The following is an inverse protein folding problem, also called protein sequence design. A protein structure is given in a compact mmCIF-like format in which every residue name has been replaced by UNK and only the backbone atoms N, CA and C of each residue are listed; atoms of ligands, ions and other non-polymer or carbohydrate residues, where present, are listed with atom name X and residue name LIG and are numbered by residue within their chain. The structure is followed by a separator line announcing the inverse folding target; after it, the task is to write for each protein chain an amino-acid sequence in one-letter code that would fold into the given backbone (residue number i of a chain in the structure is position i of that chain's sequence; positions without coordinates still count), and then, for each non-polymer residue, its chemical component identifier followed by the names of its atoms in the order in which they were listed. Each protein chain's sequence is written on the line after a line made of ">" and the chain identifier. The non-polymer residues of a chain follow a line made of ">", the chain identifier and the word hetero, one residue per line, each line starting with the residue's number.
data_IF_440992530520
#
_entry.id   IF_440992530520
#
_cell.length_a   1.000
_cell.length_b   1.000
_cell.length_c   1.000
_cell.angle_alpha   90.00
_cell.angle_beta   90.00
_cell.angle_gamma   90.00
#
_symmetry.space_group_name_H-M   'P 1'
#
loop_
_entity.id
_entity.type
_entity.pdbx_description
1 polymer ?
#
# COMPACT_ATOMS: atom_id res chain seq x y z
N UNK A 1 -9.31 -9.91 -50.66
CA UNK A 1 -8.83 -8.19 -50.19
C UNK A 1 -7.24 -8.59 -49.66
N UNK A 2 -6.95 -7.82 -50.49
CA UNK A 2 -5.52 -7.35 -49.68
C UNK A 2 -5.06 -6.46 -48.72
N UNK A 3 -5.27 -6.82 -47.55
CA UNK A 3 -5.30 -5.89 -46.59
C UNK A 3 -3.58 -5.15 -46.75
N UNK A 4 -3.99 -4.20 -47.32
CA UNK A 4 -2.69 -2.89 -47.13
C UNK A 4 -1.79 -3.15 -45.73
N UNK A 5 -0.50 -3.21 -45.65
CA UNK A 5 0.20 -3.08 -44.52
C UNK A 5 0.47 -1.95 -44.47
N UNK A 6 -0.20 -1.64 -43.20
CA UNK A 6 0.18 -0.31 -42.56
C UNK A 6 2.13 0.34 -42.98
N UNK A 7 1.60 1.21 -43.53
CA UNK A 7 3.33 1.61 -43.84
C UNK A 7 3.93 1.41 -42.62
N UNK A 8 5.45 0.99 -42.58
CA UNK A 8 6.25 1.13 -40.92
C UNK A 8 6.70 3.16 -40.85
N UNK A 9 6.22 3.60 -41.40
CA UNK A 9 6.37 5.36 -41.12
C UNK A 9 4.96 5.64 -40.45
N UNK A 10 3.70 5.32 -40.95
CA UNK A 10 2.90 5.63 -39.71
C UNK A 10 3.05 4.77 -38.10
N UNK A 11 3.89 3.99 -37.89
CA UNK A 11 4.28 3.68 -36.20
C UNK A 11 4.41 4.90 -35.50
N UNK A 12 3.93 4.76 -34.06
CA UNK A 12 4.52 6.03 -33.27
C UNK A 12 5.80 5.94 -33.00
N UNK A 13 6.69 6.93 -32.96
CA UNK A 13 8.05 7.26 -32.77
C UNK A 13 8.58 6.89 -30.74
N UNK A 14 9.70 6.61 -30.95
CA UNK A 14 10.00 6.26 -29.74
C UNK A 14 9.68 7.09 -28.23
N UNK A 15 9.77 8.48 -28.57
CA UNK A 15 9.31 9.36 -28.05
C UNK A 15 7.99 9.49 -27.96
N UNK A 16 6.84 9.04 -28.68
CA UNK A 16 5.87 8.94 -28.38
C UNK A 16 5.09 7.56 -27.54
N UNK A 17 6.07 6.77 -27.98
CA UNK A 17 5.91 5.41 -27.40
C UNK A 17 6.15 5.46 -24.90
N UNK A 18 7.00 6.81 -25.05
CA UNK A 18 7.34 7.22 -23.94
C UNK A 18 5.91 7.90 -23.33
N UNK A 19 4.98 8.08 -24.40
CA UNK A 19 3.51 8.72 -23.34
C UNK A 19 2.66 7.56 -22.57
N UNK A 20 3.45 6.53 -21.70
CA UNK A 20 2.78 5.44 -21.18
C UNK A 20 2.72 6.21 -19.70
N UNK A 21 1.71 5.95 -18.72
CA UNK A 21 2.06 6.52 -17.00
C UNK A 21 3.02 5.50 -17.02
N UNK A 22 4.27 6.06 -16.03
CA UNK A 22 5.32 5.56 -15.35
C UNK A 22 4.47 5.79 -13.86
N UNK A 23 4.78 4.32 -13.41
CA UNK A 23 4.41 3.89 -11.90
C UNK A 23 4.33 5.40 -10.91
N UNK A 24 3.95 5.70 -10.05
CA UNK A 24 3.72 6.09 -9.04
C UNK A 24 4.59 5.46 -7.85
N UNK A 25 5.94 6.53 -8.02
CA UNK A 25 6.81 6.28 -7.19
C UNK A 25 7.63 7.16 -6.58
N UNK A 26 7.65 7.48 -5.53
CA UNK A 26 8.64 8.38 -4.75
C UNK A 26 9.69 7.83 -4.00
N UNK A 27 10.89 8.51 -4.51
CA UNK A 27 12.41 7.97 -3.79
C UNK A 27 12.71 8.67 -2.43
N UNK A 28 12.13 9.70 -2.06
CA UNK A 28 12.02 10.47 -0.76
C UNK A 28 11.16 10.98 -0.14
N UNK A 29 10.54 10.94 0.81
CA UNK A 29 9.47 11.77 1.63
C UNK A 29 9.25 13.12 0.83
N UNK A 30 10.02 13.77 0.96
CA UNK A 30 10.28 15.02 0.30
C UNK A 30 9.68 15.24 -1.30
N UNK A 31 9.86 14.29 -2.08
CA UNK A 31 9.08 14.13 -3.13
C UNK A 31 7.54 14.04 -2.91
N UNK A 32 7.22 12.59 -1.81
CA UNK A 32 5.82 12.57 -1.39
C UNK A 32 4.97 13.70 -0.90
N UNK A 33 5.57 14.67 0.00
CA UNK A 33 5.23 15.98 0.33
C UNK A 33 4.96 16.87 -0.67
N UNK A 34 5.83 17.42 -1.96
CA UNK A 34 5.81 18.00 -2.95
C UNK A 34 4.86 17.32 -3.64
N UNK A 35 4.09 15.99 -3.67
CA UNK A 35 3.17 15.81 -4.81
C UNK A 35 2.00 16.34 -4.60
N UNK A 36 1.53 16.96 -5.64
CA UNK A 36 -0.50 17.42 -5.21
C UNK A 36 -0.80 16.42 -6.75
N UNK A 37 -2.36 16.25 -6.05
CA UNK A 37 -3.53 15.18 -7.33
C UNK A 37 -3.24 16.28 -8.16
N UNK A 38 -3.06 15.58 -9.54
CA UNK A 38 -3.51 16.56 -11.05
C UNK A 38 -2.18 16.70 -11.11
N UNK A 39 -1.15 16.66 -10.65
CA UNK A 39 0.22 17.26 -11.19
C UNK A 39 0.99 16.80 -12.08
N UNK A 40 0.90 15.23 -11.71
CA UNK A 40 1.83 14.62 -12.92
C UNK A 40 1.06 14.54 -13.69
N UNK A 41 2.05 14.76 -15.25
CA UNK A 41 1.87 14.10 -16.63
C UNK A 41 1.39 12.95 -16.38
N UNK A 42 0.11 12.64 -17.28
CA UNK A 42 -0.89 11.09 -17.40
C UNK A 42 -0.89 10.82 -16.64
N UNK A 43 -1.43 11.13 -15.04
CA UNK A 43 -1.25 10.89 -13.67
C UNK A 43 -2.63 10.23 -13.80
N UNK A 44 -3.82 10.22 -14.72
CA UNK A 44 -5.21 10.21 -14.57
C UNK A 44 -5.43 8.67 -15.38
N UNK A 45 -4.36 8.00 -15.76
CA UNK A 45 -4.34 6.67 -16.16
C UNK A 45 -3.47 5.55 -15.03
N UNK A 46 -3.07 6.21 -13.82
CA UNK A 46 -2.67 5.90 -12.66
C UNK A 46 -3.82 5.73 -11.94
N UNK A 47 -5.25 6.17 -11.57
CA UNK A 47 -6.29 6.07 -10.91
C UNK A 47 -7.04 5.24 -11.30
N UNK A 48 -6.93 4.38 -10.17
CA UNK A 48 -8.38 3.62 -10.31
C UNK A 48 -10.08 3.96 -10.91
N UNK A 49 -10.87 3.48 -11.49
CA UNK A 49 -11.85 3.45 -11.87
C UNK A 49 -12.83 3.18 -11.37
N UNK A 50 -12.82 1.77 -10.81
CA UNK A 50 -14.13 1.12 -10.01
C UNK A 50 -13.96 1.21 -8.70
N UNK A 51 -15.08 1.61 -8.21
CA UNK A 51 -15.57 1.59 -6.41
C UNK A 51 -15.03 0.34 -6.01
N UNK A 52 -14.88 0.18 -4.98
CA UNK A 52 -14.69 -1.13 -4.21
C UNK A 52 -16.29 -1.89 -3.96
N UNK A 53 -16.28 -2.96 -5.09
CA UNK A 53 -17.89 -3.61 -4.71
C UNK A 53 -18.13 -4.20 -3.59
N UNK A 54 -19.27 -4.69 -3.55
CA UNK A 54 -20.04 -5.37 -2.27
C UNK A 54 -19.54 -6.67 -2.65
N UNK A 55 -18.51 -7.49 -1.41
CA UNK A 55 -18.45 -8.88 -1.81
C UNK A 55 -19.61 -9.77 -1.94
N UNK A 56 -19.08 -10.52 -2.88
CA UNK A 56 -20.45 -11.77 -3.33
C UNK A 56 -20.34 -12.59 -2.07
N UNK A 57 -21.61 -12.71 -2.03
CA UNK A 57 -22.00 -13.75 -0.45
C UNK A 57 -22.78 -14.85 -1.41
N UNK A 58 -22.04 -15.54 -1.86
CA UNK A 58 -22.61 -16.93 -1.94
C UNK A 58 -22.82 -17.78 -0.88
N UNK A 59 -23.12 -19.32 -1.13
CA UNK A 59 -23.52 -20.28 -0.09
C UNK A 59 -22.29 -20.98 -0.32
N UNK A 60 -21.58 -20.99 1.03
CA UNK A 60 -20.50 -21.60 1.30
C UNK A 60 -20.58 -23.53 0.89
N UNK A 61 -19.65 -23.59 0.15
CA UNK A 61 -19.26 -25.07 -0.42
C UNK A 61 -19.17 -25.68 0.43
N UNK A 62 -17.86 -26.03 1.22
CA UNK A 62 -17.39 -26.86 2.25
C UNK A 62 -17.92 -26.03 4.05
N UNK A 63 -19.07 -26.98 4.29
CA UNK A 63 -19.13 -26.86 5.35
C UNK A 63 -18.55 -27.01 6.43
N UNK A 64 -17.59 -27.15 6.10
CA UNK A 64 -16.37 -27.08 7.83
C UNK A 64 -15.52 -26.20 7.63
N UNK A 65 -15.61 -25.19 6.68
CA UNK A 65 -15.03 -24.08 5.83
C UNK A 65 -15.04 -23.21 7.50
N UNK A 66 -14.42 -22.49 8.31
CA UNK A 66 -14.35 -21.51 9.38
C UNK A 66 -15.05 -20.07 8.20
N UNK A 67 -16.74 -19.56 8.69
CA UNK A 67 -16.89 -18.56 8.03
C UNK A 67 -16.22 -17.29 8.26
N UNK A 68 -15.80 -17.61 9.55
CA UNK A 68 -14.94 -15.80 9.69
C UNK A 68 -13.53 -15.64 9.68
N UNK A 69 -12.89 -16.92 9.06
CA UNK A 69 -11.41 -16.86 8.55
C UNK A 69 -11.56 -16.17 7.57
N UNK A 70 -9.98 -15.18 7.88
CA UNK A 70 -9.97 -14.07 6.79
C UNK A 70 -8.71 -14.63 5.95
N UNK A 71 -8.18 -14.20 4.69
CA UNK A 71 -7.34 -14.80 3.90
C UNK A 71 -7.20 -13.32 3.40
N UNK A 72 -5.80 -12.88 3.94
CA UNK A 72 -5.07 -11.43 3.21
C UNK A 72 -4.08 -12.24 2.47
N UNK A 73 -4.08 -11.80 1.63
CA UNK A 73 -2.77 -12.38 -0.02
C UNK A 73 -1.32 -11.28 0.29
N UNK A 74 -0.16 -11.60 0.30
CA UNK A 74 0.72 -10.32 0.05
C UNK A 74 1.04 -11.04 -1.37
N UNK A 75 1.02 -10.10 -2.48
CA UNK A 75 1.60 -10.37 -4.08
C UNK A 75 2.16 -9.55 -4.27
N UNK A 76 3.65 -10.38 -4.98
CA UNK A 76 4.22 -9.73 -5.78
C UNK A 76 4.23 -9.83 -7.39
N UNK A 77 3.03 -8.75 -7.64
CA UNK A 77 2.75 -9.05 -8.69
C UNK A 77 3.26 -8.64 -9.88
N UNK A 78 4.49 -8.38 -10.29
CA UNK A 78 5.47 -7.62 -11.28
C UNK A 78 6.87 -7.44 -10.86
N UNK A 79 7.49 -8.54 -9.78
CA UNK A 79 8.63 -8.01 -9.10
C UNK A 79 9.46 -7.68 -10.23
N UNK A 80 9.89 -8.30 -11.45
CA UNK A 80 10.71 -8.29 -12.78
C UNK A 80 10.47 -7.13 -13.93
N UNK A 81 9.15 -6.46 -13.69
CA UNK A 81 8.78 -5.30 -14.20
C UNK A 81 9.63 -3.68 -13.99
N UNK A 82 10.26 -3.54 -14.67
CA UNK A 82 11.04 -2.48 -14.43
C UNK A 82 10.33 -0.63 -14.39
N UNK A 83 8.99 -0.91 -14.97
CA UNK A 83 7.88 0.15 -15.32
C UNK A 83 6.72 -0.40 -15.27
N UNK A 84 6.07 -0.11 -14.39
CA UNK A 84 4.50 -0.70 -13.98
C UNK A 84 3.95 0.02 -14.23
N UNK A 85 3.46 0.12 -15.51
CA UNK A 85 1.86 1.18 -16.16
C UNK A 85 1.10 0.63 -16.31
N UNK A 86 0.64 0.99 -15.43
CA UNK A 86 -1.73 0.58 -15.29
C UNK A 86 -1.70 -0.03 -17.04
N UNK A 87 -1.29 0.11 -17.92
CA UNK A 87 -1.33 0.08 -19.28
C UNK A 87 -0.54 -0.90 -20.16
N UNK A 88 0.51 -1.26 -18.94
CA UNK A 88 0.94 -2.30 -20.02
C UNK A 88 2.51 -2.19 -19.90
N UNK A 89 3.56 -2.99 -20.73
CA UNK A 89 5.04 -2.33 -21.01
C UNK A 89 5.10 -2.43 -22.23
N UNK A 90 6.16 -2.59 -22.97
CA UNK A 90 6.86 -3.24 -24.24
C UNK A 90 6.65 -4.55 -24.61
N UNK A 91 7.40 -5.81 -23.46
CA UNK A 91 6.84 -6.95 -23.52
C UNK A 91 5.34 -7.42 -23.26
N UNK A 92 4.68 -8.34 -23.40
CA UNK A 92 3.55 -9.20 -23.12
C UNK A 92 4.24 -10.04 -21.94
N UNK A 93 4.46 -9.25 -20.43
CA UNK A 93 4.30 -9.98 -19.37
C UNK A 93 2.73 -10.13 -18.33
N UNK A 94 1.80 -10.92 -19.03
CA UNK A 94 0.42 -10.65 -17.91
C UNK A 94 0.57 -12.31 -16.74
N UNK A 95 0.00 -10.98 -15.61
CA UNK A 95 -0.22 -12.09 -14.32
C UNK A 95 -1.74 -12.06 -14.57
N UNK A 96 -2.13 -13.53 -15.14
CA UNK A 96 -3.48 -13.67 -14.45
C UNK A 96 -3.40 -14.00 -12.89
N UNK A 97 -4.49 -13.33 -12.57
CA UNK A 97 -4.76 -13.70 -10.86
C UNK A 97 -6.22 -14.03 -10.51
N UNK A 98 -6.61 -15.28 -10.98
CA UNK A 98 -8.09 -16.03 -10.63
C UNK A 98 -8.96 -16.43 -9.32
N UNK A 99 -7.95 -15.56 -8.15
CA UNK A 99 -8.45 -16.55 -7.07
C UNK A 99 -9.05 -15.23 -6.05
N UNK A 100 -9.74 -14.26 -6.39
CA UNK A 100 -10.24 -13.49 -6.09
C UNK A 100 -10.97 -13.89 -4.76
N UNK A 101 -11.81 -14.73 -5.09
CA UNK A 101 -13.05 -15.54 -4.31
C UNK A 101 -12.53 -15.57 -2.91
N UNK A 102 -11.31 -15.73 -2.80
CA UNK A 102 -10.58 -16.60 -1.52
C UNK A 102 -10.47 -15.66 -0.66
N UNK A 103 -10.06 -14.75 -1.21
CA UNK A 103 -9.05 -13.38 -0.90
C UNK A 103 -10.89 -12.20 0.05
N UNK A 104 -9.92 -11.39 1.13
CA UNK A 104 -10.53 -10.31 1.94
C UNK A 104 -9.79 -9.44 2.03
N UNK A 105 -8.93 -9.42 1.68
CA UNK A 105 -8.00 -8.09 1.50
C UNK A 105 -6.38 -8.76 0.65
N UNK A 106 -6.03 -8.09 -0.32
CA UNK A 106 -4.74 -8.11 -1.06
C UNK A 106 -4.11 -6.92 -0.74
N UNK A 107 -2.49 -7.36 -0.24
CA UNK A 107 -1.52 -6.23 -0.27
C UNK A 107 -0.52 -6.03 -1.56
N UNK A 108 -0.35 -5.22 -2.34
CA UNK A 108 0.10 -5.07 -3.61
C UNK A 108 2.14 -4.87 -2.95
N UNK A 109 2.86 -5.44 -2.95
CA UNK A 109 4.15 -5.82 -2.14
C UNK A 109 4.78 -4.97 -3.19
N UNK A 110 4.84 -4.09 -4.27
CA UNK A 110 5.98 -3.86 -5.10
C UNK A 110 6.21 -2.14 -5.18
N UNK A 111 4.93 -1.42 -4.49
CA UNK A 111 5.22 -0.18 -4.35
C UNK A 111 4.18 0.58 -3.06
N UNK A 112 4.00 1.76 -2.59
CA UNK A 112 3.50 2.49 -2.06
C UNK A 112 2.06 2.72 -2.72
N UNK A 113 1.62 2.69 -3.86
CA UNK A 113 0.52 3.37 -4.68
C UNK A 113 0.62 1.81 -5.61
N UNK A 114 -0.57 0.67 -5.67
CA UNK A 114 -0.88 0.00 -6.33
C UNK A 114 -0.98 0.39 -7.96
N UNK A 115 -0.82 -0.58 -9.04
CA UNK A 115 -1.37 -0.34 -10.84
C UNK A 115 -2.85 0.20 -10.12
N UNK A 116 -3.20 0.99 -11.17
CA UNK A 116 -4.74 1.15 -11.11
C UNK A 116 -5.85 0.05 -12.12
N UNK A 117 -5.03 -0.99 -12.92
CA UNK A 117 -5.39 -2.21 -13.06
C UNK A 117 -5.54 -3.06 -12.26
N UNK A 118 -4.80 -3.28 -10.75
CA UNK A 118 -4.89 -4.09 -10.13
C UNK A 118 -6.07 -3.59 -8.96
N UNK A 119 -6.09 -2.79 -8.86
CA UNK A 119 -6.73 -1.91 -7.89
C UNK A 119 -8.27 -2.13 -8.43
N UNK A 120 -8.66 -2.13 -9.87
CA UNK A 120 -9.55 -2.28 -10.46
C UNK A 120 -10.02 -3.36 -10.43
N UNK A 121 -9.42 -4.02 -10.63
CA UNK A 121 -9.61 -6.01 -10.27
C UNK A 121 -10.09 -6.15 -9.22
N UNK A 122 -9.03 -6.21 -7.99
CA UNK A 122 -9.26 -6.63 -6.90
C UNK A 122 -10.88 -6.02 -6.48
N UNK A 123 -11.31 -4.26 -6.71
CA UNK A 123 -12.40 -3.87 -6.31
C UNK A 123 -13.32 -4.49 -7.32
N UNK A 124 -13.44 -5.04 -8.58
CA UNK A 124 -14.89 -5.72 -9.41
C UNK A 124 -15.02 -6.89 -8.43
N UNK A 125 -14.38 -7.60 -7.55
CA UNK A 125 -14.15 -8.65 -6.63
C UNK A 125 -14.27 -8.79 -5.22
N UNK A 126 -14.89 -7.26 -5.32
CA UNK A 126 -15.01 -6.88 -3.09
C UNK A 126 -13.92 -6.98 -2.76
N UNK A 127 -12.63 -7.36 -3.29
CA UNK A 127 -11.30 -7.18 -2.75
C UNK A 127 -10.31 -6.13 -1.86
N UNK A 128 -10.98 -5.53 -1.22
CA UNK A 128 -9.82 -4.36 -0.85
C UNK A 128 -8.25 -4.56 -0.85
N UNK A 129 -7.57 -3.47 -1.65
CA UNK A 129 -6.08 -3.85 -1.87
C UNK A 129 -5.28 -2.26 -1.42
N UNK A 130 -4.34 -2.89 -0.70
CA UNK A 130 -3.64 -1.83 -0.18
C UNK A 130 -1.65 -1.77 -0.48
N UNK A 131 -1.29 -0.64 -0.52
CA UNK A 131 -0.47 -0.07 -0.91
C UNK A 131 1.03 -0.80 0.16
N UNK A 132 2.18 -0.70 -0.07
CA UNK A 132 3.43 -0.80 0.96
C UNK A 132 3.95 0.25 1.36
N UNK A 133 4.16 0.27 3.03
CA UNK A 133 5.36 1.01 3.72
C UNK A 133 6.23 0.25 3.92
N UNK A 134 7.20 0.31 2.65
CA UNK A 134 8.47 -0.90 3.27
C UNK A 134 9.54 -0.11 3.73
N UNK A 135 9.97 -0.37 4.70
CA UNK A 135 11.44 -0.19 5.78
C UNK A 135 12.14 -1.37 5.50
N UNK A 136 13.89 -1.46 4.73
CA UNK A 136 14.44 -2.95 4.67
C UNK A 136 14.57 -3.41 6.08
N UNK A 137 15.09 -4.64 5.75
CA UNK A 137 15.64 -5.01 7.07
C UNK A 137 17.60 -4.33 6.97
N UNK A 138 16.97 -3.72 8.00
CA UNK A 138 19.00 -2.43 7.45
C UNK A 138 19.12 -1.89 8.82
N UNK A 139 20.04 -2.01 9.31
CA UNK A 139 20.66 -1.00 10.15
C UNK A 139 21.72 0.19 9.74
N UNK A 140 21.59 0.74 8.54
CA UNK A 140 21.94 1.62 7.64
C UNK A 140 21.66 3.16 8.34
N UNK A 141 22.31 4.05 8.88
CA UNK A 141 21.70 5.50 8.83
C UNK A 141 20.72 5.76 8.01
N UNK A 142 20.85 5.69 7.00
CA UNK A 142 19.79 6.07 5.65
C UNK A 142 18.67 5.58 6.26
N UNK A 143 18.75 4.17 6.04
CA UNK A 143 17.24 4.07 6.90
C UNK A 143 16.57 3.99 7.81
N UNK A 144 17.22 3.92 8.61
CA UNK A 144 17.24 4.63 10.42
C UNK A 144 16.51 5.80 9.95
N UNK A 145 17.03 6.77 9.75
CA UNK A 145 16.71 8.07 9.00
C UNK A 145 15.13 8.08 8.21
N UNK A 146 15.42 7.66 6.85
CA UNK A 146 13.93 7.60 6.24
C UNK A 146 12.87 7.06 6.91
N UNK A 147 12.99 5.93 8.16
CA UNK A 147 11.81 5.44 9.19
C UNK A 147 11.33 6.73 10.12
N UNK A 148 12.52 7.23 10.51
CA UNK A 148 12.39 8.53 11.42
C UNK A 148 11.93 9.81 10.86
N UNK A 149 11.86 9.84 9.73
CA UNK A 149 11.42 11.16 8.53
C UNK A 149 9.70 10.57 8.76
N UNK A 150 9.58 9.61 8.27
CA UNK A 150 8.12 9.09 8.06
C UNK A 150 7.21 9.64 9.48
N UNK A 151 7.81 9.55 11.11
CA UNK A 151 7.60 9.91 11.92
C UNK A 151 7.39 11.30 11.80
N UNK A 152 8.23 12.13 11.35
CA UNK A 152 8.21 13.50 11.94
C UNK A 152 7.13 14.15 11.92
N UNK A 153 6.51 14.68 13.20
CA UNK A 153 5.31 15.83 13.26
C UNK A 153 5.91 17.34 12.83
N UNK A 154 4.31 17.33 12.63
CA UNK A 154 4.38 19.26 12.25
C UNK A 154 4.85 20.36 13.19
N UNK A 155 4.99 19.90 14.51
CA UNK A 155 5.68 20.45 15.42
C UNK A 155 5.48 19.15 16.78
N UNK A 156 6.65 19.66 17.50
CA UNK A 156 7.07 18.66 18.66
C UNK A 156 6.01 18.21 19.26
N UNK A 157 5.79 17.01 20.11
CA UNK A 157 4.40 16.55 20.43
C UNK A 157 2.70 16.96 20.05
N UNK A 158 3.12 17.41 18.21
CA UNK A 158 2.00 17.81 18.16
C UNK A 158 0.95 16.56 17.77
N UNK A 159 1.16 15.56 17.47
CA UNK A 159 1.03 14.24 17.38
C UNK A 159 0.07 14.25 16.02
N UNK A 160 0.25 15.33 15.20
CA UNK A 160 0.06 15.59 13.53
C UNK A 160 1.25 15.23 12.67
N UNK A 161 1.17 14.47 11.70
CA UNK A 161 2.07 14.15 11.05
C UNK A 161 1.59 14.35 9.15
N UNK A 162 2.47 14.99 9.04
CA UNK A 162 2.21 15.50 7.63
C UNK A 162 2.54 14.40 6.21
N UNK A 163 3.45 13.38 6.79
CA UNK A 163 3.61 12.17 6.06
C UNK A 163 1.92 11.75 5.82
N UNK A 164 1.83 11.17 7.34
CA UNK A 164 0.42 10.19 7.13
C UNK A 164 -0.87 11.17 6.59
N UNK A 165 -0.94 12.29 6.43
CA UNK A 165 -1.76 13.45 5.77
C UNK A 165 -1.92 12.58 4.19
N UNK A 166 -0.44 12.56 3.63
CA UNK A 166 -0.21 12.53 2.08
C UNK A 166 -0.55 11.04 1.54
N UNK A 167 -0.33 9.93 3.12
CA UNK A 167 -0.93 8.70 2.42
C UNK A 167 -1.79 8.59 2.32
N UNK A 168 -2.97 9.42 3.13
CA UNK A 168 -4.27 9.30 2.87
C UNK A 168 -5.00 10.17 1.77
N UNK A 169 -4.49 11.22 1.15
CA UNK A 169 -3.76 11.60 -0.20
C UNK A 169 -3.98 11.16 -1.30
N UNK A 170 -2.85 9.94 -0.84
CA UNK A 170 -2.67 9.18 -2.39
C UNK A 170 -3.96 8.13 -2.38
N UNK A 171 -3.65 7.65 -1.30
CA UNK A 171 -4.99 6.03 -1.31
C UNK A 171 -6.38 7.04 -1.87
N UNK A 172 -6.75 8.09 -1.55
CA UNK A 172 -7.84 8.55 -1.98
C UNK A 172 -7.73 9.23 -3.71
N UNK A 173 -6.72 9.27 -3.64
CA UNK A 173 -6.32 10.34 -5.61
C UNK A 173 -6.38 8.86 -6.01
N UNK A 174 -5.64 8.11 -6.08
CA UNK A 174 -5.48 6.79 -6.66
C UNK A 174 -6.47 5.52 -6.58
N UNK A 175 -7.18 6.02 -5.31
CA UNK A 175 -8.46 4.99 -5.87
C UNK A 175 -7.91 3.56 -4.47
N UNK A 176 -7.27 3.43 -3.88
CA UNK A 176 -7.04 2.22 -3.39
C UNK A 176 -7.17 2.45 -1.24
N UNK A 177 -7.07 1.15 -0.62
CA UNK A 177 -7.95 1.07 0.70
C UNK A 177 -7.06 1.01 2.13
N UNK A 178 -5.92 1.37 1.90
CA UNK A 178 -4.92 1.11 3.17
C UNK A 178 -3.54 0.86 2.37
N UNK A 179 -2.89 0.72 3.62
CA UNK A 179 -1.62 0.05 3.49
C UNK A 179 -1.03 -1.01 4.25
N UNK A 180 -0.20 -2.12 3.86
CA UNK A 180 1.06 -2.57 4.65
C UNK A 180 1.99 -2.12 5.02
N UNK A 181 2.18 -2.20 6.38
CA UNK A 181 3.98 -1.70 6.83
C UNK A 181 4.47 -2.59 6.85
N UNK A 182 5.78 -2.98 6.22
CA UNK A 182 6.69 -3.84 6.32
C UNK A 182 7.77 -3.01 6.94
N UNK A 183 7.81 -2.91 8.44
CA UNK A 183 8.90 -2.12 9.14
C UNK A 183 9.96 -3.28 9.81
N UNK A 184 10.92 -3.43 9.23
CA UNK A 184 12.32 -4.12 9.52
C UNK A 184 13.56 -3.14 9.74
N UNK A 185 13.49 -1.92 9.64
CA UNK A 185 14.75 -1.11 10.19
C UNK A 185 15.17 -1.15 11.35
N UNK A 186 16.33 -1.20 11.94
CA UNK A 186 16.53 -1.60 13.39
C UNK A 186 17.80 -0.16 13.66
N UNK A 187 18.21 0.12 14.89
CA UNK A 187 18.79 0.83 15.17
C UNK A 187 18.49 2.04 16.20
N UNK A 188 19.29 2.83 16.47
CA UNK A 188 19.64 3.96 17.72
C UNK A 188 18.18 4.99 17.43
N UNK A 189 18.05 5.12 16.14
CA UNK A 189 16.82 6.06 16.10
C UNK A 189 15.56 5.74 15.06
N UNK A 190 15.57 3.85 15.50
CA UNK A 190 14.54 3.23 15.86
C UNK A 190 13.87 3.17 17.05
N UNK A 191 14.65 2.41 17.57
CA UNK A 191 14.19 1.63 18.60
C UNK A 191 13.07 2.30 19.42
N UNK A 192 13.49 3.72 19.61
CA UNK A 192 12.59 4.52 20.68
C UNK A 192 11.12 4.95 19.63
N UNK A 193 11.01 4.98 18.85
CA UNK A 193 9.87 5.03 17.95
C UNK A 193 8.55 4.87 18.09
N UNK A 194 8.35 3.19 18.44
CA UNK A 194 7.25 2.60 18.78
C UNK A 194 6.13 3.26 19.15
N UNK A 195 5.86 3.77 20.09
CA UNK A 195 5.06 4.69 20.65
C UNK A 195 4.63 5.94 19.78
N UNK A 196 5.63 6.55 18.79
CA UNK A 196 5.40 7.41 18.07
C UNK A 196 4.71 6.81 16.08
N UNK A 197 5.01 5.65 16.60
CA UNK A 197 4.52 4.80 15.14
C UNK A 197 3.34 4.83 15.34
N UNK A 198 2.30 4.38 16.66
CA UNK A 198 0.96 4.59 17.09
C UNK A 198 0.18 5.36 17.16
N UNK A 199 1.10 6.72 17.58
CA UNK A 199 0.28 7.65 17.25
C UNK A 199 0.32 8.28 16.07
N UNK A 200 0.91 8.01 14.96
CA UNK A 200 1.39 8.11 14.08
C UNK A 200 0.27 7.54 12.94
N UNK A 201 0.13 6.28 13.18
CA UNK A 201 -1.07 5.37 12.74
C UNK A 201 -2.55 5.99 12.98
N UNK A 202 -3.10 6.09 14.28
CA UNK A 202 -3.89 6.70 14.87
C UNK A 202 -4.43 8.40 14.08
N UNK A 203 -3.64 8.74 14.20
CA UNK A 203 -3.58 10.06 13.41
C UNK A 203 -4.05 10.08 12.09
N UNK A 204 -3.46 8.90 11.25
CA UNK A 204 -3.98 8.88 9.89
C UNK A 204 -5.54 8.15 9.72
N UNK A 205 -5.57 7.45 10.31
CA UNK A 205 -6.98 7.19 10.69
C UNK A 205 -8.18 8.15 10.52
N UNK A 206 -7.18 9.01 11.75
CA UNK A 206 -8.39 10.31 12.03
C UNK A 206 -8.60 11.21 10.71
N UNK A 207 -7.40 11.40 10.33
CA UNK A 207 -7.61 12.22 9.09
C UNK A 207 -8.27 11.83 8.00
N UNK A 208 -7.84 10.56 8.00
CA UNK A 208 -8.68 9.64 6.80
C UNK A 208 -10.03 9.99 6.80
N UNK A 209 -10.71 9.77 7.70
CA UNK A 209 -12.38 9.89 8.62
C UNK A 209 -12.71 11.25 8.10
N UNK A 210 -12.00 12.41 8.66
CA UNK A 210 -12.13 13.97 8.47
C UNK A 210 -12.13 14.20 6.78
N UNK A 211 -11.43 13.59 6.24
CA UNK A 211 -11.72 13.73 4.64
C UNK A 211 -12.64 12.40 3.70
N UNK A 212 -13.14 11.85 4.72
CA UNK A 212 -14.75 10.96 4.47
C UNK A 212 -13.68 10.42 3.32
N UNK A 213 -12.46 9.73 4.03
CA UNK A 213 -11.98 7.97 2.85
C UNK A 213 -11.32 7.51 4.14
N UNK A 214 -12.05 6.47 5.01
CA UNK A 214 -11.15 6.02 5.64
C UNK A 214 -10.44 4.80 5.20
N UNK A 215 -9.14 4.40 5.71
CA UNK A 215 -8.22 3.83 5.31
C UNK A 215 -8.34 2.71 6.48
N UNK A 216 -7.05 1.29 5.86
CA UNK A 216 -6.93 0.22 6.84
C UNK A 216 -5.53 -0.11 6.93
N UNK A 217 -5.03 -0.32 8.21
CA UNK A 217 -3.25 -0.86 8.27
C UNK A 217 -3.16 -2.41 8.33
N UNK A 218 -2.69 -2.69 7.60
CA UNK A 218 -2.11 -4.15 8.15
C UNK A 218 -0.54 -4.22 8.40
N UNK A 219 -0.44 -4.81 9.29
CA UNK A 219 0.90 -4.85 9.89
C UNK A 219 2.11 -5.98 10.51
N UNK A 220 3.21 -5.75 9.36
CA UNK A 220 3.46 -7.16 9.92
C UNK A 220 4.61 -6.99 11.04
N UNK A 221 4.67 -8.30 11.98
CA UNK A 221 5.59 -8.00 13.28
C UNK A 221 7.05 -8.60 13.06
N UNK A 222 7.47 -7.49 12.67
CA UNK A 222 8.86 -7.14 12.88
C UNK A 222 9.51 -5.92 13.87
N UNK A 223 8.59 -5.22 14.60
CA UNK A 223 8.50 -4.24 15.55
C UNK A 223 7.76 -4.41 16.89
N UNK A 224 8.26 -4.01 17.77
CA UNK A 224 8.01 -3.74 19.46
C UNK A 224 7.74 -2.59 19.56
N UNK A 225 7.14 -2.47 20.52
CA UNK A 225 6.23 -1.03 20.64
C UNK A 225 7.67 -0.11 21.63
N UNK A 226 8.59 -1.06 22.33
CA UNK A 226 9.23 -0.28 22.99
C UNK A 226 10.69 -0.26 22.49
N UNK A 227 10.98 -1.20 21.50
CA UNK A 227 12.76 -1.97 21.72
C UNK A 227 13.17 -1.82 20.15
N UNK A 228 11.58 -1.41 19.17
CA UNK A 228 11.75 -1.20 18.29
C UNK A 228 12.17 -2.85 16.71
N UNK A 229 12.99 -3.10 16.36
CA UNK A 229 12.59 -4.82 15.53
C UNK A 229 12.77 -5.64 16.70
N UNK A 230 11.62 -6.66 16.90
CA UNK A 230 12.07 -8.29 17.23
C UNK A 230 10.73 -8.89 16.38
N UNK A 231 10.73 -9.96 16.02
CA UNK A 231 9.86 -11.20 16.04
C UNK A 231 9.52 -11.93 16.97
N UNK A 232 8.02 -11.71 16.79
CA UNK A 232 7.78 -12.45 18.16
C UNK A 232 6.83 -13.59 17.52
N UNK A 233 5.87 -14.27 16.39
CA UNK A 233 5.75 -14.21 15.79
C UNK A 233 4.35 -15.07 16.40
N UNK A 234 3.69 -14.33 17.13
CA UNK A 234 2.60 -13.74 17.85
C UNK A 234 2.13 -12.65 18.32
N UNK A 235 1.15 -12.33 18.55
CA UNK A 235 0.46 -11.40 19.39
C UNK A 235 0.47 -11.35 20.65
N UNK A 236 2.06 -10.55 21.38
CA UNK A 236 2.44 -11.07 22.75
C UNK A 236 2.15 -9.20 23.06
N UNK A 237 3.06 -9.50 24.22
CA UNK A 237 3.34 -8.21 24.90
C UNK A 237 3.69 -6.95 25.06
N UNK A 238 4.55 -7.14 23.60
CA UNK A 238 5.72 -6.13 23.36
C UNK A 238 4.76 -5.64 22.00
N UNK A 239 4.36 -6.61 21.63
CA UNK A 239 3.80 -6.11 20.07
C UNK A 239 2.13 -5.58 19.88
N UNK A 240 1.38 -5.55 21.28
CA UNK A 240 -0.16 -5.90 21.01
C UNK A 240 -0.48 -4.39 21.09
N UNK A 241 0.48 -3.41 21.47
CA UNK A 241 0.19 -1.78 21.35
C UNK A 241 -0.53 -1.34 20.25
N UNK A 242 0.32 -2.17 18.96
CA UNK A 242 -0.58 -1.74 17.77
C UNK A 242 -1.92 -2.16 17.52
N UNK A 243 -2.25 -3.18 18.19
CA UNK A 243 -3.57 -3.46 17.73
C UNK A 243 -4.43 -2.35 19.02
N UNK A 244 -4.23 -2.54 19.65
CA UNK A 244 -5.06 -2.12 21.04
C UNK A 244 -5.56 -0.72 20.72
N UNK A 245 -7.13 -0.38 20.97
CA UNK A 245 -7.49 0.31 20.28
C UNK A 245 -7.82 1.85 21.15
N UNK A 246 -7.55 2.77 20.46
CA UNK A 246 -7.75 4.30 21.14
C UNK A 246 -8.90 4.83 21.05
N UNK A 247 -10.22 5.45 21.51
CA UNK A 247 -11.36 5.93 21.62
C UNK A 247 -12.45 5.30 20.30
N UNK A 248 -12.15 3.88 20.41
CA UNK A 248 -13.00 2.89 19.74
C UNK A 248 -12.01 2.71 18.40
N UNK A 249 -10.91 2.96 17.67
CA UNK A 249 -9.72 2.86 16.75
C UNK A 249 -8.77 2.23 16.92
N UNK A 250 -8.90 1.41 16.05
CA UNK A 250 -7.60 0.34 16.30
C UNK A 250 -6.33 0.90 15.56
N UNK A 251 -5.13 1.05 16.44
CA UNK A 251 -3.80 1.55 14.94
C UNK A 251 -4.06 1.07 14.11
N UNK A 252 -3.84 -0.47 14.13
CA UNK A 252 -3.94 -1.63 12.84
C UNK A 252 -5.09 -1.87 13.09
N UNK A 253 -5.49 -2.94 11.80
CA UNK A 253 -6.92 -3.41 11.14
C UNK A 253 -6.43 -5.00 11.49
N UNK A 254 -5.35 -5.14 10.71
CA UNK A 254 -4.78 -6.61 10.59
C UNK A 254 -3.52 -6.57 11.34
N UNK A 255 -3.07 -8.24 11.82
CA UNK A 255 -1.55 -8.28 12.40
C UNK A 255 -1.47 -9.21 11.60
N UNK A 256 0.12 -9.33 10.63
CA UNK A 256 0.52 -10.26 10.09
C UNK A 256 2.00 -11.18 10.75
N UNK A 257 1.52 -11.95 10.87
CA UNK A 257 2.90 -12.72 12.07
C UNK A 257 3.76 -13.32 11.08
N UNK A 258 4.69 -13.27 11.40
CA UNK A 258 6.16 -14.36 10.63
C UNK A 258 6.13 -15.92 11.33
N UNK A 259 5.87 -16.59 10.54
CA UNK A 259 6.26 -18.00 10.96
C UNK A 259 7.78 -18.45 10.64
#
# INVERSE_FOLDING_TARGET
>A
PKVAAEKVEDLPTNEEKQLRPKEVKFDTWDDLLKWEPGKRVDDDLNRASVPLASRFQGKQINEQANPDAKIQALSNMNSKAKDHASVGGEEFKAYAFDYWQYLDSMVFWEGLVPSADVIDAAHRNGVPIYGTLFYNWSSSIKDQERFAETLKEDSEGSKTFPIARKLVDLAKYYGFDGYFINQETTGNLVEPLGPKLRDFLLYTKEYAKSVNYPIKYSWYDAMTYEYGRYHENALGEYNYNFMQPENGENPVDTFFANF
#
